data_IF_965998051414
#
_entry.id   IF_965998051414
#
_cell.length_a   1.000
_cell.length_b   1.000
_cell.length_c   1.000
_cell.angle_alpha   90.00
_cell.angle_beta   90.00
_cell.angle_gamma   90.00
#
_symmetry.space_group_name_H-M   'P 1'
#
loop_
_entity.id
_entity.type
_entity.pdbx_description
1 polymer ?
#
# COMPACT_ATOMS: atom_id res chain seq x y z
N UNK A 1 26.04 -31.17 25.42
CA UNK A 1 24.72 -30.89 25.52
C UNK A 1 24.53 -29.97 26.04
N UNK A 2 24.93 -29.31 26.83
CA UNK A 2 24.38 -27.85 27.20
C UNK A 2 25.18 -26.82 26.50
N UNK A 3 26.19 -26.56 25.77
CA UNK A 3 26.63 -26.16 24.90
C UNK A 3 25.84 -25.66 23.35
N UNK A 4 24.65 -26.95 23.08
CA UNK A 4 24.18 -26.62 21.74
C UNK A 4 23.04 -25.75 21.84
N UNK A 5 22.81 -25.65 23.09
CA UNK A 5 21.34 -24.77 23.44
C UNK A 5 21.59 -23.25 23.05
N UNK A 6 22.84 -22.50 23.54
CA UNK A 6 23.49 -21.19 23.54
C UNK A 6 23.56 -21.10 21.81
N UNK A 7 23.02 -21.73 21.16
CA UNK A 7 23.37 -21.74 19.43
C UNK A 7 22.20 -21.45 19.02
N UNK A 8 20.83 -21.94 19.72
CA UNK A 8 19.80 -21.90 19.00
C UNK A 8 19.08 -20.10 19.35
N UNK A 9 19.51 -19.94 21.00
CA UNK A 9 19.01 -18.47 21.15
C UNK A 9 19.45 -17.47 19.84
N UNK A 10 20.90 -17.72 19.64
CA UNK A 10 21.30 -15.90 18.96
C UNK A 10 20.72 -16.11 17.18
N UNK A 11 19.82 -17.51 17.30
CA UNK A 11 19.69 -17.40 15.35
C UNK A 11 18.16 -17.32 15.37
N UNK A 12 17.64 -16.18 16.58
CA UNK A 12 15.63 -16.01 17.04
C UNK A 12 16.38 -14.55 16.77
N UNK A 13 17.31 -13.54 17.69
CA UNK A 13 17.24 -12.53 17.41
C UNK A 13 18.21 -11.73 16.11
N UNK A 14 18.22 -12.21 15.50
CA UNK A 14 18.95 -11.57 14.23
C UNK A 14 18.13 -11.99 12.90
N UNK A 15 16.66 -11.86 13.00
CA UNK A 15 15.55 -12.07 12.24
C UNK A 15 14.87 -10.69 12.03
N UNK A 16 15.21 -9.71 12.86
CA UNK A 16 14.23 -8.16 12.68
C UNK A 16 15.14 -7.29 12.24
N UNK A 17 16.27 -7.17 11.42
CA UNK A 17 17.26 -6.04 10.66
C UNK A 17 17.19 -5.59 9.06
N UNK A 18 16.41 -6.92 8.60
CA UNK A 18 16.09 -6.44 7.43
C UNK A 18 14.80 -5.92 6.71
N UNK A 19 13.62 -5.44 7.76
CA UNK A 19 12.22 -4.90 6.94
C UNK A 19 12.23 -3.50 6.95
N UNK A 20 13.47 -2.69 7.26
CA UNK A 20 13.39 -1.29 7.99
C UNK A 20 14.16 -0.74 6.73
N UNK A 21 14.74 -1.20 5.76
CA UNK A 21 15.41 -1.32 4.44
C UNK A 21 14.34 -1.16 3.69
N UNK A 22 13.32 -1.69 3.63
CA UNK A 22 12.07 -2.01 2.57
C UNK A 22 11.30 -0.79 2.91
N UNK A 23 11.06 -0.10 4.18
CA UNK A 23 10.34 1.10 3.89
C UNK A 23 10.73 2.46 4.02
N UNK A 24 12.46 2.68 4.33
CA UNK A 24 13.15 3.54 3.41
C UNK A 24 13.29 3.93 2.03
N UNK A 25 12.96 2.96 1.47
CA UNK A 25 13.60 2.98 0.37
C UNK A 25 12.10 2.94 -0.83
N UNK A 26 11.20 3.17 0.10
CA UNK A 26 9.72 3.96 -0.32
C UNK A 26 9.58 5.36 -0.13
N UNK A 27 10.33 6.03 0.74
CA UNK A 27 10.27 6.95 0.76
C UNK A 27 10.97 8.30 -0.15
N UNK A 28 12.30 7.79 -0.86
CA UNK A 28 12.98 8.40 -1.48
C UNK A 28 12.45 8.49 -2.78
N UNK A 29 11.75 7.42 -3.58
CA UNK A 29 10.23 7.52 -4.49
C UNK A 29 9.43 9.04 -4.69
N UNK A 30 8.82 9.25 -2.92
CA UNK A 30 7.79 10.43 -3.01
C UNK A 30 8.08 11.66 -3.30
N UNK A 31 6.76 11.74 -4.61
CA UNK A 31 6.33 12.94 -5.32
C UNK A 31 6.09 14.04 -4.71
N UNK A 32 6.42 14.98 -4.50
CA UNK A 32 5.93 16.43 -4.13
C UNK A 32 4.79 16.58 -3.29
N UNK A 33 4.82 17.11 -2.03
CA UNK A 33 3.50 17.60 -1.64
C UNK A 33 2.67 18.35 -2.45
N UNK A 34 0.96 17.99 -2.98
CA UNK A 34 0.37 19.08 -3.50
C UNK A 34 0.15 20.40 -3.35
N UNK A 35 -0.02 20.94 -3.97
CA UNK A 35 -0.30 22.62 -3.35
C UNK A 35 -2.19 22.62 -3.16
N UNK A 36 -2.65 21.48 -3.46
CA UNK A 36 -4.13 22.16 -2.88
C UNK A 36 -4.40 20.86 -1.76
N UNK A 37 -4.78 21.39 -0.38
CA UNK A 37 -4.21 20.96 0.85
C UNK A 37 -5.92 19.55 1.01
N UNK A 38 -6.62 19.41 -0.42
CA UNK A 38 -7.65 18.37 -0.33
C UNK A 38 -6.72 16.95 -0.88
N UNK A 39 -5.42 17.38 -1.97
CA UNK A 39 -5.09 16.53 -2.41
C UNK A 39 -3.67 15.67 -1.31
N UNK A 40 -4.43 14.20 -1.24
CA UNK A 40 -3.26 13.36 -0.39
C UNK A 40 -2.32 12.62 -0.76
N UNK A 41 -2.19 12.20 -2.00
CA UNK A 41 -1.22 11.64 -3.07
C UNK A 41 -1.54 11.63 -4.88
N UNK A 42 -0.76 11.45 -5.55
CA UNK A 42 -0.14 11.82 -7.21
C UNK A 42 0.13 10.31 -7.63
N UNK A 43 -0.51 9.75 -8.66
CA UNK A 43 0.10 8.79 -9.38
C UNK A 43 0.07 8.92 -10.73
N UNK A 44 0.89 9.09 -10.88
CA UNK A 44 1.10 8.77 -12.71
C UNK A 44 1.09 10.66 -12.95
N UNK A 45 0.09 10.93 -13.61
CA UNK A 45 -0.88 12.41 -13.57
C UNK A 45 -2.58 12.52 -13.07
N UNK A 46 -3.01 11.38 -12.22
CA UNK A 46 -3.54 11.65 -11.18
C UNK A 46 -3.90 11.71 -10.35
N UNK A 47 -4.50 12.57 -9.66
CA UNK A 47 -4.43 13.17 -8.38
C UNK A 47 -5.36 11.92 -7.48
N UNK A 48 -4.95 11.55 -6.34
CA UNK A 48 -5.74 11.10 -5.18
C UNK A 48 -6.09 12.15 -4.16
N UNK A 49 -7.47 12.56 -3.90
CA UNK A 49 -8.36 13.93 -3.33
C UNK A 49 -8.27 12.93 -1.84
N UNK A 50 -8.49 13.65 -0.62
CA UNK A 50 -9.40 13.28 0.51
C UNK A 50 -10.77 12.65 0.39
N UNK A 51 -11.12 12.99 -0.62
CA UNK A 51 -12.71 12.59 -0.92
C UNK A 51 -12.72 11.57 -1.49
N UNK A 52 -11.49 11.11 -2.45
CA UNK A 52 -11.63 10.02 -2.96
C UNK A 52 -11.08 8.63 -1.98
N UNK A 53 -10.08 9.04 -1.25
CA UNK A 53 -9.87 8.35 -0.16
C UNK A 53 -11.06 8.24 0.79
N UNK A 54 -11.85 8.91 1.03
CA UNK A 54 -13.26 9.22 2.12
C UNK A 54 -14.26 7.83 1.44
N UNK A 55 -14.17 8.46 -0.04
CA UNK A 55 -15.30 7.89 -0.96
C UNK A 55 -14.71 5.79 -1.06
N UNK A 56 -13.38 5.43 -1.35
CA UNK A 56 -13.22 4.10 -1.40
C UNK A 56 -13.26 3.63 -0.01
N UNK A 57 -13.24 4.27 0.91
CA UNK A 57 -13.31 3.72 2.51
C UNK A 57 -15.15 3.06 3.01
N UNK A 58 -15.71 4.10 2.24
CA UNK A 58 -17.33 4.30 2.57
C UNK A 58 -17.49 2.63 1.60
N UNK A 59 -16.86 2.49 0.53
CA UNK A 59 -16.94 1.41 0.00
C UNK A 59 -16.79 -0.09 0.74
N UNK A 60 -15.89 -0.22 1.95
CA UNK A 60 -15.38 -1.42 2.60
C UNK A 60 -16.99 -1.67 3.35
N UNK A 61 -17.01 -2.39 3.80
CA UNK A 61 -17.79 -3.37 5.00
C UNK A 61 -17.46 -2.65 6.39
N UNK A 62 -18.68 -2.64 7.39
CA UNK A 62 -18.35 -1.76 8.28
C UNK A 62 -16.87 -1.82 9.46
N UNK A 63 -16.69 -2.89 10.05
CA UNK A 63 -15.35 -3.44 10.45
C UNK A 63 -14.18 -3.30 10.01
N UNK A 64 -13.88 -2.96 8.83
CA UNK A 64 -12.65 -2.69 7.75
C UNK A 64 -12.99 -1.38 7.67
N UNK A 65 -14.10 -0.60 7.80
CA UNK A 65 -13.86 0.54 7.16
C UNK A 65 -13.43 1.49 8.58
N UNK A 66 -13.89 0.71 10.08
CA UNK A 66 -13.89 1.50 11.40
C UNK A 66 -12.09 0.91 11.63
N UNK A 67 -11.92 -0.45 10.71
CA UNK A 67 -10.41 -0.71 11.35
C UNK A 67 -9.48 0.44 10.90
N UNK A 68 -9.59 1.31 9.32
CA UNK A 68 -8.81 2.06 8.90
C UNK A 68 -9.28 3.11 9.08
N UNK A 69 -9.73 3.43 9.95
CA UNK A 69 -10.29 5.04 10.52
C UNK A 69 -9.92 5.04 12.09
N UNK A 70 -9.82 4.18 12.58
CA UNK A 70 -9.20 3.53 13.94
C UNK A 70 -8.15 4.60 14.22
N UNK A 71 -6.99 4.65 13.17
CA UNK A 71 -5.93 5.69 13.25
C UNK A 71 -5.48 6.60 11.94
N UNK A 72 -4.59 7.46 12.01
CA UNK A 72 -4.02 7.93 11.41
C UNK A 72 -3.20 7.09 10.25
N UNK A 73 -2.28 6.21 10.86
CA UNK A 73 -1.33 5.09 10.72
C UNK A 73 -2.30 4.18 9.58
N UNK A 74 -3.16 3.76 10.27
CA UNK A 74 -4.01 3.05 9.57
C UNK A 74 -4.93 3.10 8.44
N UNK A 75 -5.01 4.77 8.30
CA UNK A 75 -5.70 5.64 7.55
C UNK A 75 -5.17 5.59 5.96
N UNK A 76 -3.20 6.05 6.52
CA UNK A 76 -2.26 6.26 5.67
C UNK A 76 -1.93 4.65 4.57
N UNK A 77 -1.85 3.60 5.83
CA UNK A 77 -1.70 2.21 5.46
C UNK A 77 -2.94 1.75 4.16
N UNK A 78 -3.98 2.02 4.39
CA UNK A 78 -4.97 1.76 3.65
C UNK A 78 -4.94 2.90 1.92
N UNK A 79 -4.38 3.90 2.17
CA UNK A 79 -4.17 5.26 1.58
C UNK A 79 -2.76 4.52 0.25
N UNK A 80 -1.78 3.71 1.20
CA UNK A 80 -0.64 3.08 0.75
C UNK A 80 -1.45 2.01 -0.71
N UNK A 81 -2.79 1.37 -0.12
CA UNK A 81 -3.09 0.07 -0.44
C UNK A 81 -3.72 0.76 -1.79
N UNK A 82 -4.60 1.69 -1.99
CA UNK A 82 -5.22 2.45 -2.97
C UNK A 82 -4.25 2.85 -3.92
N UNK A 83 -3.12 3.77 -3.56
CA UNK A 83 -2.02 4.02 -4.54
C UNK A 83 -1.35 2.93 -5.18
N UNK A 84 -1.18 1.36 -4.36
CA UNK A 84 -0.73 0.53 -5.44
C UNK A 84 -1.78 -0.12 -6.33
N UNK A 85 -3.09 -0.26 -5.81
CA UNK A 85 -3.99 -0.22 -6.82
C UNK A 85 -4.22 0.34 -8.36
N UNK A 86 -3.92 2.05 -8.31
CA UNK A 86 -4.15 2.45 -8.83
C UNK A 86 -2.49 2.36 -9.92
N UNK A 87 -1.61 2.32 -9.73
CA UNK A 87 0.00 1.90 -10.07
C UNK A 87 -0.57 0.48 -11.13
N UNK A 88 -1.29 -0.87 -10.21
CA UNK A 88 -1.45 -1.66 -11.46
C UNK A 88 -2.75 -1.50 -11.93
N UNK A 89 -3.37 -1.04 -11.82
CA UNK A 89 -4.35 -0.79 -13.09
C UNK A 89 -3.96 0.01 -14.15
N UNK A 90 -3.30 0.87 -13.89
CA UNK A 90 -2.48 2.06 -15.15
C UNK A 90 -1.39 1.47 -15.88
N UNK A 91 -0.30 0.32 -15.50
CA UNK A 91 0.19 -0.34 -16.02
C UNK A 91 -0.47 -1.69 -16.54
N UNK A 92 -1.41 -2.20 -16.34
CA UNK A 92 -2.42 -3.40 -16.67
C UNK A 92 -3.05 -2.92 -17.86
N UNK A 93 -3.67 -1.55 -18.17
CA UNK A 93 -4.11 -0.58 -19.01
C UNK A 93 -3.35 -0.53 -20.33
N UNK A 94 -1.70 -0.10 -19.94
CA UNK A 94 -0.36 -0.36 -20.65
C UNK A 94 -0.29 -1.43 -21.49
N UNK A 95 -0.61 -2.09 -20.87
CA UNK A 95 -0.30 -3.73 -21.15
C UNK A 95 -1.52 -4.29 -22.42
N UNK A 96 -2.50 -3.66 -22.26
CA UNK A 96 -3.53 -3.64 -23.20
C UNK A 96 -4.43 -5.25 -22.12
N UNK A 97 -3.78 -5.43 -20.87
CA UNK A 97 -4.24 -6.65 -20.12
C UNK A 97 -6.16 -6.64 -20.17
N UNK A 98 -6.57 -5.25 -19.72
CA UNK A 98 -7.91 -4.96 -19.64
C UNK A 98 -8.57 -5.33 -21.07
N UNK A 99 -8.03 -4.93 -21.90
CA UNK A 99 -8.42 -5.46 -23.64
C UNK A 99 -8.43 -7.11 -24.00
N UNK A 100 -7.90 -7.99 -23.31
CA UNK A 100 -7.44 -8.95 -23.59
C UNK A 100 -8.92 -10.23 -23.43
N UNK A 101 -9.16 -11.32 -24.44
CA UNK A 101 -10.81 -11.80 -24.39
C UNK A 101 -10.87 -12.47 -23.51
N UNK A 102 -10.17 -12.98 -22.64
CA UNK A 102 -10.06 -14.07 -21.53
C UNK A 102 -10.64 -13.20 -20.18
N UNK A 103 -10.40 -11.85 -20.26
CA UNK A 103 -10.25 -10.89 -19.08
C UNK A 103 -11.96 -10.43 -19.09
N UNK A 104 -12.38 -10.30 -20.48
CA UNK A 104 -13.80 -9.88 -20.60
C UNK A 104 -14.65 -10.38 -20.36
N UNK A 105 -14.48 -11.80 -20.59
CA UNK A 105 -15.72 -13.08 -20.27
C UNK A 105 -15.94 -13.57 -19.05
N UNK A 106 -15.10 -12.93 -18.21
CA UNK A 106 -14.94 -13.12 -16.52
C UNK A 106 -15.80 -12.26 -15.89
N UNK A 107 -15.60 -10.71 -16.63
CA UNK A 107 -16.64 -9.96 -15.83
C UNK A 107 -18.17 -9.09 -16.11
#
# INVERSE_FOLDING_TARGET
MRFLMFLTVCILLAGCGDMDKFQESRKEGAKPVPKNPEVVAVVGEEEITIGDLDAALAKLLYNQKKLYESSPDRKASYLDALINQRVLSSEAEKMGIDKREDILQRT
#
